data_IF_093923291637
#
_entry.id   IF_093923291637
#
_cell.length_a   1.000
_cell.length_b   1.000
_cell.length_c   1.000
_cell.angle_alpha   90.00
_cell.angle_beta   90.00
_cell.angle_gamma   90.00
#
_symmetry.space_group_name_H-M   'P 1'
#
loop_
_entity.id
_entity.type
_entity.pdbx_description
1 polymer ?
#
# COMPACT_ATOMS: atom_id res chain seq x y z
N UNK A 1 25.72 14.70 -21.86
CA UNK A 1 25.04 14.00 -20.52
C UNK A 1 23.99 14.15 -19.85
N UNK A 2 22.98 13.46 -19.91
CA UNK A 2 21.88 13.96 -18.81
C UNK A 2 21.93 14.01 -17.20
N UNK A 3 21.92 14.81 -16.68
CA UNK A 3 22.38 14.68 -15.21
C UNK A 3 20.93 15.38 -14.37
N UNK A 4 21.14 14.23 -13.33
CA UNK A 4 19.38 15.07 -12.36
C UNK A 4 20.33 16.92 -12.18
N UNK A 5 19.51 17.11 -10.92
CA UNK A 5 19.40 18.87 -10.65
C UNK A 5 21.32 18.33 -9.14
N UNK A 6 20.84 16.66 -8.53
CA UNK A 6 21.74 16.89 -7.85
C UNK A 6 23.31 16.36 -8.39
N UNK A 7 22.70 15.82 -9.14
CA UNK A 7 24.41 15.08 -10.15
C UNK A 7 24.51 16.19 -10.49
N UNK A 8 24.23 16.74 -10.64
CA UNK A 8 24.95 18.53 -11.53
C UNK A 8 25.16 19.25 -11.05
N UNK A 9 24.26 19.52 -9.46
CA UNK A 9 25.09 20.48 -8.42
C UNK A 9 26.22 19.42 -8.01
N UNK A 10 26.57 18.45 -8.14
CA UNK A 10 27.54 17.64 -7.57
C UNK A 10 29.21 17.81 -8.35
N UNK A 11 28.70 17.53 -9.70
CA UNK A 11 29.70 17.60 -10.63
C UNK A 11 29.67 19.00 -10.98
N UNK A 12 29.09 20.56 -10.84
CA UNK A 12 29.66 21.41 -10.85
C UNK A 12 30.52 21.76 -9.52
N UNK A 13 30.15 21.71 -8.23
CA UNK A 13 30.63 21.21 -7.34
C UNK A 13 32.45 21.31 -7.27
N UNK A 14 32.77 19.75 -8.00
CA UNK A 14 34.03 19.28 -8.46
C UNK A 14 34.73 19.85 -9.74
N UNK A 15 33.66 20.74 -10.46
CA UNK A 15 34.84 21.23 -11.38
C UNK A 15 35.03 22.50 -10.80
N UNK A 16 34.23 23.06 -10.10
CA UNK A 16 34.50 24.35 -9.21
C UNK A 16 35.52 23.94 -8.20
N UNK A 17 36.05 23.29 -7.49
CA UNK A 17 36.85 22.69 -6.70
C UNK A 17 38.24 22.35 -8.06
N UNK A 18 38.18 21.69 -8.92
CA UNK A 18 39.40 21.52 -9.68
C UNK A 18 39.60 23.18 -10.24
N UNK A 19 38.88 23.72 -10.79
CA UNK A 19 39.03 25.21 -11.03
C UNK A 19 40.28 25.82 -9.99
N UNK A 20 39.64 26.18 -9.24
CA UNK A 20 39.80 26.50 -7.68
C UNK A 20 41.39 26.22 -7.33
N UNK A 21 41.47 24.42 -7.50
CA UNK A 21 42.86 23.79 -6.99
C UNK A 21 43.69 24.21 -8.52
N UNK A 22 43.59 24.84 -9.47
CA UNK A 22 44.76 25.23 -10.76
C UNK A 22 44.91 23.56 -11.23
N UNK A 23 43.61 22.80 -10.93
CA UNK A 23 43.75 21.49 -11.51
C UNK A 23 43.43 21.33 -13.22
N UNK A 24 42.16 22.19 -13.11
CA UNK A 24 41.92 22.43 -14.74
C UNK A 24 41.78 23.96 -15.60
N UNK A 25 42.03 24.46 -16.33
CA UNK A 25 42.26 25.46 -17.07
C UNK A 25 40.57 26.15 -17.09
N UNK A 26 40.20 27.38 -16.59
CA UNK A 26 39.06 27.85 -17.22
C UNK A 26 38.71 27.79 -18.83
N UNK A 27 39.52 27.69 -19.42
CA UNK A 27 38.52 26.75 -21.15
C UNK A 27 38.24 25.33 -20.53
N UNK A 28 38.56 24.75 -20.39
CA UNK A 28 38.18 23.43 -19.65
C UNK A 28 37.03 23.32 -18.80
N UNK A 29 37.03 23.66 -18.00
CA UNK A 29 36.22 24.05 -16.83
C UNK A 29 35.23 24.32 -17.75
N UNK A 30 34.47 25.19 -18.65
CA UNK A 30 33.85 25.92 -19.65
C UNK A 30 33.15 24.76 -20.19
N UNK A 31 34.61 24.35 -20.71
CA UNK A 31 33.81 22.91 -22.00
C UNK A 31 32.93 21.92 -21.24
N UNK A 32 33.57 21.12 -20.22
CA UNK A 32 33.38 20.47 -18.94
C UNK A 32 31.51 21.07 -18.53
N UNK A 33 31.40 22.21 -18.09
CA UNK A 33 30.28 22.24 -17.58
C UNK A 33 28.80 22.66 -19.05
N UNK A 34 29.73 22.53 -20.27
CA UNK A 34 28.84 22.50 -21.57
C UNK A 34 28.43 20.93 -21.67
N UNK A 35 29.08 20.16 -21.52
CA UNK A 35 29.32 18.50 -21.66
C UNK A 35 28.22 18.05 -21.28
N UNK A 36 27.13 18.65 -20.24
CA UNK A 36 25.97 18.17 -19.89
C UNK A 36 24.80 19.08 -19.52
N UNK A 37 23.94 18.23 -19.71
CA UNK A 37 22.28 18.90 -19.41
C UNK A 37 21.67 18.52 -18.29
N UNK A 38 20.98 19.51 -17.67
CA UNK A 38 20.26 19.19 -16.44
C UNK A 38 19.17 18.67 -17.01
N UNK A 39 18.65 17.34 -16.58
CA UNK A 39 17.77 16.81 -16.51
C UNK A 39 16.14 17.66 -16.30
N UNK A 40 15.38 17.35 -16.74
CA UNK A 40 13.93 18.75 -16.12
C UNK A 40 12.92 17.86 -15.57
N UNK A 41 13.49 17.56 -14.20
CA UNK A 41 13.10 16.87 -12.84
C UNK A 41 11.74 17.19 -12.94
N UNK A 42 11.02 18.60 -13.40
CA UNK A 42 9.78 19.09 -12.93
C UNK A 42 9.23 18.11 -14.20
N UNK A 43 9.05 17.58 -15.06
CA UNK A 43 8.51 17.38 -16.20
C UNK A 43 8.05 15.77 -15.62
N UNK A 44 9.50 15.35 -14.89
CA UNK A 44 8.79 14.02 -14.77
C UNK A 44 7.88 13.83 -13.36
N UNK A 45 7.45 14.70 -12.72
CA UNK A 45 7.15 14.38 -10.79
C UNK A 45 5.68 15.17 -11.54
N UNK A 46 5.72 16.03 -12.62
CA UNK A 46 4.60 16.53 -13.44
C UNK A 46 3.84 15.28 -14.22
N UNK A 47 4.62 14.71 -14.79
CA UNK A 47 4.04 13.10 -15.31
C UNK A 47 3.64 12.18 -14.56
N UNK A 48 4.47 11.98 -13.13
CA UNK A 48 3.93 11.14 -12.41
C UNK A 48 2.70 11.82 -11.55
N UNK A 49 2.75 12.98 -11.22
CA UNK A 49 1.47 13.24 -10.40
C UNK A 49 -0.10 13.43 -11.40
N UNK A 50 0.42 13.25 -12.97
CA UNK A 50 -0.89 13.40 -13.30
C UNK A 50 -1.26 12.23 -13.84
N UNK A 51 -0.13 11.18 -13.87
CA UNK A 51 -0.47 9.63 -13.74
C UNK A 51 -1.82 9.22 -12.65
N UNK A 52 -1.07 9.54 -10.70
CA UNK A 52 -1.73 9.25 -9.84
C UNK A 52 -2.86 9.97 -10.27
N UNK A 53 -3.38 11.62 -10.51
CA UNK A 53 -4.87 11.95 -10.50
C UNK A 53 -5.33 11.15 -11.67
N UNK A 54 -4.90 10.62 -12.80
CA UNK A 54 -5.81 10.43 -13.84
C UNK A 54 -6.15 9.20 -13.28
N UNK A 55 -5.04 8.78 -12.66
CA UNK A 55 -5.60 6.60 -11.66
C UNK A 55 -6.55 6.91 -10.80
N UNK A 56 -6.89 8.38 -9.72
CA UNK A 56 -7.75 8.36 -8.97
C UNK A 56 -8.88 9.33 -9.38
N UNK A 57 -9.09 9.66 -10.44
CA UNK A 57 -10.17 10.06 -11.30
C UNK A 57 -11.08 8.51 -11.74
N UNK A 58 -10.23 7.93 -12.74
CA UNK A 58 -10.80 6.58 -13.19
C UNK A 58 -11.09 5.67 -11.98
N UNK A 59 -10.39 6.09 -10.70
CA UNK A 59 -11.06 5.10 -9.83
C UNK A 59 -12.53 5.53 -9.15
N UNK A 60 -12.64 6.89 -9.11
CA UNK A 60 -13.76 7.79 -8.09
C UNK A 60 -14.88 7.71 -9.20
N UNK A 61 -14.87 7.69 -10.75
CA UNK A 61 -15.37 7.63 -11.67
C UNK A 61 -15.88 6.25 -12.06
N UNK A 62 -15.44 5.35 -11.71
CA UNK A 62 -15.65 3.56 -11.18
C UNK A 62 -16.73 3.76 -10.34
N UNK A 63 -16.38 3.98 -8.97
CA UNK A 63 -16.66 4.07 -8.10
C UNK A 63 -18.13 4.63 -8.07
N UNK A 64 -18.49 6.42 -8.48
CA UNK A 64 -19.61 6.66 -8.64
C UNK A 64 -20.59 5.92 -9.63
N UNK A 65 -19.69 5.65 -11.07
CA UNK A 65 -20.86 4.56 -11.77
C UNK A 65 -21.35 3.27 -11.54
N UNK A 66 -20.63 2.75 -10.05
CA UNK A 66 -21.28 1.15 -10.26
C UNK A 66 -22.08 1.74 -8.82
N UNK A 67 -21.73 3.37 -8.25
CA UNK A 67 -22.94 2.86 -6.65
C UNK A 67 -24.17 3.61 -7.18
N UNK A 68 -24.29 4.20 -9.10
CA UNK A 68 -25.57 4.94 -8.64
C UNK A 68 -26.70 3.60 -9.51
N UNK A 69 -27.46 3.76 -9.49
CA UNK A 69 -28.14 2.51 -8.89
C UNK A 69 -29.30 3.40 -10.43
N UNK A 70 -29.37 4.23 -10.50
CA UNK A 70 -30.33 5.17 -11.10
C UNK A 70 -29.58 5.08 -12.62
N UNK A 71 -28.45 4.84 -12.88
CA UNK A 71 -27.92 5.27 -14.04
C UNK A 71 -27.73 4.23 -14.42
N UNK A 72 -28.28 2.98 -13.90
CA UNK A 72 -27.74 1.48 -14.07
C UNK A 72 -29.30 1.06 -14.43
N UNK A 73 -29.91 0.98 -13.74
CA UNK A 73 -31.86 0.74 -14.11
C UNK A 73 -31.89 1.72 -15.20
N UNK A 74 -31.13 2.70 -15.87
CA UNK A 74 -31.86 3.50 -16.94
C UNK A 74 -31.28 3.26 -18.10
N UNK A 75 -30.11 2.36 -17.85
CA UNK A 75 -29.28 1.72 -19.34
C UNK A 75 -29.86 0.28 -19.57
N UNK A 76 -30.80 -0.93 -18.06
CA UNK A 76 -31.67 -1.95 -18.02
C UNK A 76 -32.75 -1.47 -18.95
N UNK A 77 -33.53 -0.18 -18.31
CA UNK A 77 -35.08 0.02 -19.22
C UNK A 77 -34.82 0.03 -20.81
N UNK A 78 -33.49 0.99 -20.90
CA UNK A 78 -33.31 1.43 -22.81
C UNK A 78 -33.02 0.42 -23.32
N UNK A 79 -31.70 -0.58 -22.88
CA UNK A 79 -30.97 -1.81 -23.62
C UNK A 79 -31.67 -2.72 -23.45
N UNK A 80 -32.62 -2.82 -22.22
CA UNK A 80 -32.78 -4.30 -22.10
C UNK A 80 -31.43 -5.50 -21.76
N UNK A 81 -30.20 -4.78 -20.93
CA UNK A 81 -29.22 -5.33 -20.73
C UNK A 81 -29.18 -6.79 -19.63
N UNK A 82 -29.07 -7.58 -19.85
CA UNK A 82 -29.24 -8.51 -18.40
C UNK A 82 -27.47 -8.60 -17.57
N UNK A 83 -27.91 -9.15 -16.75
CA UNK A 83 -26.17 -8.78 -16.13
C UNK A 83 -25.01 -10.18 -16.18
N UNK A 84 -25.63 -10.96 -17.23
CA UNK A 84 -24.60 -11.30 -17.96
C UNK A 84 -23.96 -10.79 -18.77
N UNK A 85 -24.74 -9.67 -20.10
CA UNK A 85 -24.00 -9.69 -20.96
C UNK A 85 -22.78 -8.43 -20.54
N UNK A 86 -23.20 -7.67 -19.37
CA UNK A 86 -22.16 -6.70 -18.87
C UNK A 86 -20.85 -7.27 -18.49
N UNK A 87 -21.14 -8.86 -17.70
CA UNK A 87 -19.88 -9.48 -17.34
C UNK A 87 -19.51 -10.49 -18.52
N UNK A 88 -19.77 -10.55 -19.64
CA UNK A 88 -19.47 -11.04 -20.87
C UNK A 88 -18.39 -9.94 -21.26
N UNK A 89 -18.97 -8.64 -21.51
CA UNK A 89 -18.46 -7.82 -21.86
C UNK A 89 -17.40 -7.07 -21.38
N UNK A 90 -17.20 -7.23 -19.76
CA UNK A 90 -16.07 -6.34 -19.00
C UNK A 90 -14.84 -7.98 -19.03
N UNK A 91 -15.52 -8.94 -18.60
CA UNK A 91 -14.62 -10.22 -18.80
C UNK A 91 -13.66 -10.38 -20.19
N UNK A 92 -14.42 -9.95 -21.59
CA UNK A 92 -14.09 -9.59 -22.26
C UNK A 92 -13.20 -8.65 -22.56
N UNK A 93 -13.33 -7.44 -21.97
CA UNK A 93 -12.26 -6.34 -22.15
C UNK A 93 -11.17 -6.73 -21.32
N UNK A 94 -11.21 -7.09 -20.08
CA UNK A 94 -10.39 -7.52 -19.03
C UNK A 94 -8.98 -8.14 -19.92
N UNK A 95 -9.62 -9.40 -21.10
CA UNK A 95 -8.78 -10.36 -21.53
C UNK A 95 -8.54 -9.68 -22.14
N UNK A 96 -9.05 -8.74 -23.15
CA UNK A 96 -7.96 -7.42 -23.98
C UNK A 96 -6.89 -6.89 -23.57
N UNK A 97 -6.92 -6.12 -22.25
CA UNK A 97 -6.32 -5.58 -21.98
C UNK A 97 -4.86 -6.28 -21.13
N UNK A 98 -5.54 -7.47 -20.22
CA UNK A 98 -4.39 -8.71 -20.28
C UNK A 98 -3.08 -9.03 -21.78
N UNK A 99 -3.93 -9.49 -23.13
CA UNK A 99 -3.44 -9.88 -23.93
C UNK A 99 -2.48 -8.44 -24.62
N UNK A 100 -2.99 -7.06 -24.53
CA UNK A 100 -2.37 -5.42 -25.12
C UNK A 100 -1.10 -5.93 -23.71
N UNK A 101 -1.16 -6.20 -22.36
CA UNK A 101 -0.36 -6.16 -21.56
C UNK A 101 0.57 -7.02 -21.94
N UNK A 102 0.55 -8.19 -22.40
CA UNK A 102 0.92 -9.21 -22.28
C UNK A 102 1.79 -8.82 -24.24
N UNK A 103 1.35 -8.90 -24.76
CA UNK A 103 2.13 -8.03 -26.24
C UNK A 103 3.14 -7.04 -25.90
N UNK A 104 2.90 -6.11 -25.38
CA UNK A 104 3.82 -5.23 -24.99
C UNK A 104 5.08 -5.92 -24.06
N UNK A 105 4.69 -6.67 -23.28
CA UNK A 105 6.36 -6.64 -22.31
C UNK A 105 6.82 -7.68 -23.27
N UNK A 106 6.66 -7.83 -23.98
CA UNK A 106 7.42 -9.12 -25.26
C UNK A 106 7.57 -7.87 -26.11
N UNK A 107 7.17 -6.88 -26.63
CA UNK A 107 7.97 -5.88 -27.69
C UNK A 107 8.63 -5.06 -27.23
N UNK A 108 8.54 -3.72 -26.11
CA UNK A 108 8.78 -2.70 -25.41
C UNK A 108 9.60 -2.83 -24.52
N UNK A 109 11.00 -3.15 -23.98
CA UNK A 109 11.08 -3.68 -22.70
C UNK A 109 11.53 -2.06 -21.98
N UNK A 110 11.00 -0.96 -22.43
CA UNK A 110 11.57 0.62 -21.97
C UNK A 110 10.81 1.26 -20.96
N UNK A 111 9.65 0.98 -21.09
CA UNK A 111 8.29 2.09 -20.64
C UNK A 111 7.51 1.20 -19.26
N UNK A 112 8.34 1.09 -17.91
CA UNK A 112 7.58 0.82 -16.85
C UNK A 112 6.42 2.04 -16.65
N UNK A 113 6.18 2.87 -16.49
CA UNK A 113 5.36 3.79 -16.19
C UNK A 113 4.07 3.65 -17.24
N UNK A 114 3.82 2.61 -18.32
CA UNK A 114 3.17 2.90 -19.34
C UNK A 114 2.80 1.27 -19.61
N UNK A 115 2.84 0.24 -18.43
CA UNK A 115 2.66 -1.04 -17.84
C UNK A 115 1.63 -1.21 -16.53
N UNK A 116 2.35 -0.01 -15.98
CA UNK A 116 1.39 0.09 -14.60
C UNK A 116 -0.21 0.61 -14.85
N UNK A 117 -0.59 1.42 -16.38
CA UNK A 117 -1.70 1.85 -17.08
C UNK A 117 -2.50 0.66 -17.00
N UNK A 118 -2.06 -0.47 -17.75
CA UNK A 118 -2.91 -1.74 -17.94
C UNK A 118 -3.10 -2.91 -16.79
N UNK A 119 -2.50 -2.50 -16.05
CA UNK A 119 -2.27 -3.44 -14.40
C UNK A 119 -3.82 -2.10 -14.05
N UNK A 120 -3.72 -1.28 -13.51
CA UNK A 120 -4.78 -0.87 -13.27
C UNK A 120 -6.19 -0.77 -14.05
N UNK A 121 -6.09 -0.87 -15.59
CA UNK A 121 -7.48 -0.92 -16.12
C UNK A 121 -7.80 -2.60 -15.72
N UNK A 122 -6.70 -3.66 -15.96
CA UNK A 122 -7.37 -5.16 -15.60
C UNK A 122 -7.74 -5.14 -14.02
N UNK A 123 -6.99 -4.44 -13.02
CA UNK A 123 -7.78 -4.14 -11.77
C UNK A 123 -9.40 -3.91 -12.17
N UNK A 124 -9.93 -2.91 -12.17
CA UNK A 124 -10.95 -2.12 -12.53
C UNK A 124 -11.80 -3.19 -13.23
N UNK A 125 -11.75 -3.69 -14.62
CA UNK A 125 -12.25 -4.23 -15.36
C UNK A 125 -12.77 -5.81 -14.78
N UNK A 126 -11.73 -6.19 -13.93
CA UNK A 126 -12.03 -7.72 -13.78
C UNK A 126 -12.98 -7.38 -12.81
N UNK A 127 -12.60 -6.11 -11.51
CA UNK A 127 -13.52 -6.00 -10.67
C UNK A 127 -14.95 -5.76 -11.18
N UNK A 128 -15.45 -5.07 -12.08
CA UNK A 128 -16.67 -5.18 -12.61
C UNK A 128 -16.89 -6.64 -12.72
N UNK A 129 -16.75 -6.94 -14.11
CA UNK A 129 -16.57 -8.68 -14.55
C UNK A 129 -17.07 -9.04 -13.32
N UNK A 130 -16.57 -9.52 -12.04
CA UNK A 130 -16.29 -10.20 -10.81
C UNK A 130 -17.97 -9.93 -10.27
N UNK A 131 -18.10 -8.60 -9.99
CA UNK A 131 -18.95 -7.84 -9.34
C UNK A 131 -20.39 -8.36 -10.42
N UNK A 132 -21.12 -8.32 -11.72
CA UNK A 132 -21.75 -8.81 -12.22
C UNK A 132 -21.88 -10.15 -12.49
N UNK A 133 -21.05 -10.94 -12.61
CA UNK A 133 -21.13 -12.51 -12.19
C UNK A 133 -21.57 -12.89 -11.44
N UNK A 134 -21.48 -12.18 -10.00
CA UNK A 134 -21.56 -12.86 -8.80
C UNK A 134 -22.78 -11.77 -8.21
N UNK A 135 -23.49 -11.72 -8.72
CA UNK A 135 -24.36 -10.61 -8.60
C UNK A 135 -25.54 -11.51 -8.50
N UNK A 136 -25.70 -12.52 -9.38
CA UNK A 136 -26.78 -13.52 -9.23
C UNK A 136 -26.70 -14.42 -8.09
N UNK A 137 -25.25 -14.98 -7.88
CA UNK A 137 -25.13 -15.71 -6.92
C UNK A 137 -25.10 -14.84 -5.11
N UNK A 138 -25.53 -13.68 -4.85
CA UNK A 138 -25.48 -13.12 -3.55
C UNK A 138 -27.19 -12.71 -3.29
N UNK A 139 -27.40 -14.58 -3.19
CA UNK A 139 -28.82 -14.54 -2.26
C UNK A 139 -29.03 -14.22 -1.07
N UNK A 140 -29.06 -13.32 -0.89
CA UNK A 140 -29.30 -12.73 0.73
C UNK A 140 -28.05 -10.97 0.81
N UNK A 141 -28.57 -10.22 1.63
CA UNK A 141 -28.10 -9.44 1.60
C UNK A 141 -26.61 -9.49 3.12
N UNK A 142 -25.23 -9.26 1.87
CA UNK A 142 -24.34 -8.85 2.57
C UNK A 142 -23.14 -10.15 2.16
N UNK A 143 -22.97 -10.89 1.37
CA UNK A 143 -22.20 -11.84 1.32
C UNK A 143 -21.08 -11.96 0.35
N UNK A 144 -20.73 -10.55 0.34
CA UNK A 144 -19.50 -10.04 -0.73
C UNK A 144 -17.93 -11.43 -0.40
N UNK A 145 -18.40 -12.12 0.20
CA UNK A 145 -16.65 -12.87 0.83
C UNK A 145 -16.77 -14.01 -0.93
N UNK A 146 -17.22 -14.47 -1.40
CA UNK A 146 -17.01 -15.10 -2.85
C UNK A 146 -16.52 -13.96 -3.98
N UNK A 147 -17.12 -12.83 -3.98
CA UNK A 147 -16.53 -12.27 -5.33
C UNK A 147 -15.14 -11.83 -4.89
N UNK A 148 -14.85 -11.70 -3.29
CA UNK A 148 -13.45 -10.98 -2.89
C UNK A 148 -12.45 -12.62 -3.23
N UNK A 149 -13.30 -13.31 -3.09
CA UNK A 149 -12.29 -14.66 -3.25
C UNK A 149 -11.81 -15.11 -4.87
N UNK A 150 -13.33 -14.86 -5.70
CA UNK A 150 -12.80 -14.77 -7.41
C UNK A 150 -11.82 -13.56 -7.36
N UNK A 151 -11.97 -12.36 -6.66
CA UNK A 151 -11.05 -11.24 -7.49
C UNK A 151 -9.65 -11.79 -6.72
N UNK A 152 -9.45 -11.88 -5.67
CA UNK A 152 -8.18 -12.21 -5.29
C UNK A 152 -7.15 -13.50 -6.32
N UNK A 153 -8.15 -14.05 -6.41
CA UNK A 153 -8.10 -15.94 -7.41
C UNK A 153 -7.61 -14.84 -8.47
N UNK A 154 -8.24 -14.35 -9.34
CA UNK A 154 -7.81 -13.66 -10.85
C UNK A 154 -7.00 -13.25 -10.48
N UNK A 155 -6.66 -11.72 -9.71
CA UNK A 155 -5.71 -11.08 -9.73
C UNK A 155 -4.44 -11.97 -9.91
N UNK A 156 -4.49 -12.74 -8.84
CA UNK A 156 -3.47 -13.60 -8.09
C UNK A 156 -2.84 -14.73 -9.73
N UNK A 157 -3.99 -14.97 -9.80
CA UNK A 157 -3.38 -16.07 -11.62
C UNK A 157 -2.94 -14.69 -12.97
N UNK A 158 -3.29 -13.32 -12.66
CA UNK A 158 -2.98 -12.65 -14.12
C UNK A 158 -1.56 -12.07 -13.45
N UNK A 159 -1.35 -11.71 -12.30
CA UNK A 159 -0.36 -10.98 -11.33
C UNK A 159 0.55 -12.11 -12.09
N UNK A 160 0.92 -13.20 -11.95
CA UNK A 160 1.32 -14.16 -12.08
C UNK A 160 1.91 -14.51 -13.54
N UNK A 161 0.92 -14.21 -14.78
CA UNK A 161 0.88 -14.15 -15.88
C UNK A 161 1.82 -13.18 -16.63
N UNK A 162 1.31 -11.65 -16.02
CA UNK A 162 2.24 -10.79 -16.78
C UNK A 162 3.10 -10.45 -15.75
N UNK A 163 4.15 -11.30 -14.54
CA UNK A 163 4.83 -10.80 -13.68
C UNK A 163 4.66 -9.36 -13.08
N UNK A 164 3.66 -9.26 -12.93
CA UNK A 164 2.81 -7.83 -12.17
C UNK A 164 2.75 -8.34 -10.64
N UNK A 165 3.83 -6.65 -9.93
CA UNK A 165 3.79 -6.77 -8.14
C UNK A 165 2.67 -5.81 -7.77
N UNK A 166 1.99 -5.12 -8.86
CA UNK A 166 0.70 -3.94 -8.80
C UNK A 166 -0.51 -5.54 -8.61
N UNK A 167 -0.58 -6.00 -9.83
CA UNK A 167 -2.09 -7.05 -9.54
C UNK A 167 -1.78 -8.26 -8.40
N UNK A 168 -0.65 -8.29 -7.83
CA UNK A 168 -0.11 -9.25 -6.81
C UNK A 168 -0.74 -8.34 -5.09
N UNK A 169 -0.51 -6.99 -5.29
CA UNK A 169 -0.86 -6.12 -4.41
C UNK A 169 -2.59 -6.25 -4.30
N UNK A 170 -3.36 -6.57 -5.63
CA UNK A 170 -4.67 -6.21 -5.49
C UNK A 170 -5.10 -7.59 -5.13
N UNK A 171 -4.74 -8.87 -5.73
CA UNK A 171 -4.59 -9.83 -5.15
C UNK A 171 -4.44 -10.14 -3.42
N UNK A 172 -3.90 -9.83 -2.57
CA UNK A 172 -3.43 -9.99 -1.17
C UNK A 172 -4.79 -8.95 -0.35
N UNK A 173 -4.88 -7.63 -1.33
CA UNK A 173 -6.14 -7.07 -0.66
C UNK A 173 -7.48 -7.49 -0.64
N UNK A 174 -7.47 -8.06 -1.97
CA UNK A 174 -8.65 -8.85 -2.35
C UNK A 174 -8.98 -10.07 -1.33
N UNK A 175 -7.43 -10.68 -1.25
CA UNK A 175 -7.67 -11.79 -0.08
C UNK A 175 -8.06 -11.33 1.34
N UNK A 176 -7.37 -10.00 1.58
CA UNK A 176 -7.83 -9.58 2.99
C UNK A 176 -8.70 -9.39 3.24
N UNK A 177 -9.99 -8.43 2.97
CA UNK A 177 -11.03 -8.56 2.19
C UNK A 177 -11.97 -9.44 2.01
N UNK A 178 -11.99 -10.73 1.52
CA UNK A 178 -12.19 -12.01 1.46
C UNK A 178 -12.11 -12.85 2.79
N UNK A 179 -10.97 -12.85 3.41
CA UNK A 179 -10.99 -13.27 4.74
C UNK A 179 -11.74 -12.48 6.59
N UNK A 180 -11.70 -11.22 5.77
CA UNK A 180 -12.23 -10.08 6.69
C UNK A 180 -14.38 -10.44 6.57
N UNK A 181 -15.21 -11.00 5.27
CA UNK A 181 -15.92 -10.88 5.15
C UNK A 181 -16.28 -12.30 5.32
N UNK A 182 -15.57 -13.25 4.90
CA UNK A 182 -16.15 -14.98 5.06
C UNK A 182 -15.87 -15.39 6.96
N UNK A 183 -15.23 -14.68 7.46
CA UNK A 183 -14.66 -14.83 9.15
C UNK A 183 -16.06 -14.14 9.49
N UNK A 184 -16.42 -13.08 9.00
CA UNK A 184 -17.79 -12.31 9.31
C UNK A 184 -19.08 -13.27 9.25
N UNK A 185 -19.31 -13.57 8.11
CA UNK A 185 -20.09 -14.78 7.09
C UNK A 185 -20.64 -16.17 8.62
N UNK A 186 -18.77 -16.48 8.56
CA UNK A 186 -19.45 -18.10 9.56
C UNK A 186 -19.26 -17.56 11.10
N UNK A 187 -19.20 -16.21 11.23
CA UNK A 187 -19.63 -15.79 12.71
C UNK A 187 -21.19 -15.14 12.71
N UNK A 188 -22.22 -15.60 11.66
CA UNK A 188 -23.13 -15.18 11.68
C UNK A 188 -23.24 -13.93 12.55
N UNK A 189 -22.99 -12.52 11.95
CA UNK A 189 -22.71 -11.64 12.58
C UNK A 189 -22.24 -11.24 13.89
N UNK A 190 -21.99 -12.13 14.30
CA UNK A 190 -20.85 -11.90 16.02
C UNK A 190 -19.59 -11.34 15.95
N UNK A 191 -19.32 -10.08 16.41
CA UNK A 191 -18.05 -9.43 16.56
C UNK A 191 -17.13 -10.12 17.16
N UNK A 192 -16.72 -11.78 17.34
CA UNK A 192 -16.18 -12.27 17.16
C UNK A 192 -16.12 -14.03 16.46
N UNK A 193 -14.85 -14.60 15.98
CA UNK A 193 -14.55 -15.70 15.17
C UNK A 193 -13.85 -16.28 15.72
N UNK A 194 -14.03 -17.31 16.48
CA UNK A 194 -13.03 -18.47 17.37
C UNK A 194 -12.83 -17.77 18.22
N UNK A 195 -13.71 -16.50 19.26
CA UNK A 195 -13.07 -15.77 19.81
C UNK A 195 -12.37 -14.82 19.64
N UNK A 196 -11.75 -14.53 18.29
CA UNK A 196 -11.01 -13.27 17.90
C UNK A 196 -12.45 -12.51 17.59
N UNK A 197 -12.15 -11.11 17.68
CA UNK A 197 -12.25 -9.87 16.98
C UNK A 197 -12.05 -9.65 15.85
N UNK A 198 -12.53 -8.70 15.18
CA UNK A 198 -11.65 -8.21 14.06
C UNK A 198 -10.63 -7.69 13.83
N UNK A 199 -9.67 -7.09 14.36
CA UNK A 199 -8.51 -6.99 14.67
C UNK A 199 -7.49 -7.94 14.82
N UNK A 200 -8.12 -8.62 16.06
CA UNK A 200 -7.07 -10.08 16.22
C UNK A 200 -6.99 -10.87 15.24
N UNK A 201 -7.94 -11.19 14.30
CA UNK A 201 -7.74 -12.32 12.99
C UNK A 201 -7.54 -11.65 12.28
N UNK A 202 -7.53 -10.33 11.95
CA UNK A 202 -6.28 -9.78 11.03
C UNK A 202 -5.16 -10.10 11.00
N UNK A 203 -4.57 -9.37 12.06
CA UNK A 203 -3.41 -9.54 12.89
C UNK A 203 -3.01 -10.86 13.13
N UNK A 204 -3.59 -12.11 12.86
CA UNK A 204 -2.69 -13.38 12.40
C UNK A 204 -3.12 -13.76 11.27
N UNK A 205 -3.73 -13.35 10.34
CA UNK A 205 -4.05 -13.14 8.42
C UNK A 205 -2.68 -12.65 8.35
N UNK A 206 -2.49 -11.65 8.55
CA UNK A 206 -1.45 -10.63 8.11
C UNK A 206 -0.02 -11.45 8.38
N UNK A 207 0.11 -12.08 9.50
CA UNK A 207 1.27 -12.63 9.28
C UNK A 207 1.25 -14.22 8.55
N UNK A 208 -0.01 -14.98 8.52
CA UNK A 208 0.26 -15.61 7.93
C UNK A 208 0.61 -15.25 6.39
N UNK A 209 0.70 -13.98 5.80
CA UNK A 209 0.88 -13.24 4.61
C UNK A 209 1.86 -13.29 4.60
N UNK A 210 2.33 -12.84 5.95
CA UNK A 210 3.89 -11.77 5.54
C UNK A 210 4.79 -13.53 5.84
N UNK A 211 4.93 -14.44 6.86
CA UNK A 211 5.33 -15.89 6.35
C UNK A 211 5.38 -16.66 5.21
N UNK A 212 4.27 -16.30 3.89
CA UNK A 212 4.00 -16.61 3.42
C UNK A 212 5.03 -16.31 2.41
N UNK A 213 5.54 -15.18 2.46
CA UNK A 213 6.85 -14.76 1.74
C UNK A 213 7.84 -15.78 1.43
N UNK A 214 8.45 -16.35 2.31
CA UNK A 214 9.34 -17.10 2.72
C UNK A 214 9.13 -18.67 1.73
N UNK A 215 7.91 -19.12 1.24
CA UNK A 215 7.75 -20.18 0.31
C UNK A 215 7.26 -19.84 -0.82
N UNK A 216 7.03 -18.35 -1.17
CA UNK A 216 6.69 -17.83 -2.25
C UNK A 216 8.00 -17.48 -3.07
N UNK A 217 8.75 -17.15 -2.11
CA UNK A 217 9.76 -17.30 -2.59
C UNK A 217 10.79 -18.40 -3.10
N UNK A 218 10.83 -19.66 -2.75
CA UNK A 218 10.97 -20.92 -2.92
C UNK A 218 10.87 -21.04 -4.37
N UNK A 219 9.62 -20.81 -4.94
CA UNK A 219 8.92 -21.35 -6.06
C UNK A 219 9.25 -20.45 -7.06
N UNK A 220 9.88 -20.98 -8.38
CA UNK A 220 9.98 -20.49 -9.14
C UNK A 220 9.24 -19.50 -10.10
N UNK A 221 8.28 -20.20 -10.32
CA UNK A 221 7.34 -18.83 -11.29
C UNK A 221 7.30 -17.60 -10.26
N UNK A 222 7.20 -17.69 -9.05
CA UNK A 222 6.48 -16.56 -7.86
C UNK A 222 7.56 -15.96 -7.12
N UNK A 223 9.13 -16.59 -7.05
CA UNK A 223 9.74 -15.90 -6.75
C UNK A 223 9.98 -14.36 -6.38
N UNK A 224 9.92 -13.38 -7.77
CA UNK A 224 9.68 -12.56 -7.76
C UNK A 224 8.85 -11.74 -6.96
N UNK A 225 7.54 -12.00 -6.40
CA UNK A 225 6.24 -11.88 -6.01
C UNK A 225 7.24 -11.49 -4.21
N UNK A 226 8.35 -12.62 -3.96
CA UNK A 226 8.86 -12.54 -2.48
C UNK A 226 8.60 -11.04 -1.81
N UNK A 227 9.53 -9.98 -2.33
CA UNK A 227 9.50 -8.40 -1.61
C UNK A 227 8.04 -8.40 -1.44
N UNK A 228 7.45 -8.29 -2.43
CA UNK A 228 5.69 -7.55 -2.64
C UNK A 228 5.42 -8.18 -1.73
N UNK A 229 5.46 -9.30 -1.17
CA UNK A 229 4.13 -10.32 -0.50
C UNK A 229 4.95 -10.10 0.86
N UNK A 230 6.59 -10.00 1.32
CA UNK A 230 7.08 -9.82 2.64
C UNK A 230 6.13 -8.24 3.22
N UNK A 231 6.80 -7.28 2.04
CA UNK A 231 6.57 -5.95 2.51
C UNK A 231 4.68 -5.69 2.73
N UNK A 232 4.00 -6.47 2.23
CA UNK A 232 2.37 -6.37 2.07
C UNK A 232 2.27 -7.13 3.36
N UNK A 233 2.16 -8.13 3.72
CA UNK A 233 2.22 -8.79 4.17
C UNK A 233 2.34 -8.55 5.97
N UNK A 234 3.87 -7.94 5.93
CA UNK A 234 4.27 -6.75 7.35
C UNK A 234 3.12 -5.70 7.21
N UNK A 235 2.91 -5.03 6.44
CA UNK A 235 2.41 -4.00 6.52
C UNK A 235 1.14 -4.34 6.74
N UNK A 236 -0.02 -5.51 6.47
CA UNK A 236 -1.07 -5.98 7.41
C UNK A 236 -1.26 -6.24 8.40
N UNK A 237 -0.03 -6.92 9.22
CA UNK A 237 0.27 -7.35 10.14
C UNK A 237 0.07 -5.88 11.01
N UNK A 238 1.43 -5.48 10.69
CA UNK A 238 1.16 -4.03 11.87
C UNK A 238 0.17 -3.29 11.76
N UNK A 239 -0.36 -2.69 10.46
CA UNK A 239 -1.60 -2.27 10.91
C UNK A 239 -2.66 -3.13 11.79
N UNK A 240 -2.86 -3.99 11.12
CA UNK A 240 -4.11 -5.06 12.17
C UNK A 240 -3.06 -5.15 13.98
N UNK A 241 -2.41 -5.27 14.48
CA UNK A 241 -1.41 -5.24 15.23
C UNK A 241 -1.75 -4.18 15.95
N UNK A 242 -1.49 -2.72 15.33
CA UNK A 242 -1.59 -1.34 15.97
C UNK A 242 -3.46 -1.36 16.23
N UNK A 243 -3.97 -1.61 15.81
CA UNK A 243 -5.86 -1.59 15.68
C UNK A 243 -6.06 -2.36 17.06
N UNK A 244 -5.77 -3.80 17.02
CA UNK A 244 -5.55 -4.52 18.25
C UNK A 244 -4.97 -3.69 19.54
N UNK A 245 -4.42 -3.34 19.42
CA UNK A 245 -3.16 -2.14 20.41
C UNK A 245 -4.49 -1.25 20.75
N UNK A 246 -5.00 -0.96 20.40
CA UNK A 246 -6.64 0.50 20.52
C UNK A 246 -7.64 -0.34 20.96
N UNK A 247 -8.19 -1.53 20.24
CA UNK A 247 -9.49 -2.06 20.84
C UNK A 247 -9.28 -3.58 21.32
N UNK A 248 -8.26 -3.86 21.58
CA UNK A 248 -7.80 -4.95 22.17
C UNK A 248 -8.69 -5.98 21.65
N UNK A 249 -9.01 -7.40 22.45
CA UNK A 249 -10.14 -8.12 22.27
C UNK A 249 -11.85 -8.52 22.27
N UNK A 250 -12.29 -7.35 22.58
CA UNK A 250 -13.12 -6.99 22.79
C UNK A 250 -14.49 -6.41 21.67
N UNK A 251 -15.73 -7.15 21.41
CA UNK A 251 -16.88 -7.45 21.20
C UNK A 251 -17.28 -6.09 20.06
N UNK A 252 -18.08 -5.32 20.85
CA UNK A 252 -18.75 -4.52 20.46
C UNK A 252 -18.29 -2.80 20.64
N UNK A 253 -18.30 -2.38 19.76
CA UNK A 253 -18.13 -0.82 19.60
C UNK A 253 -18.30 0.25 20.94
N UNK A 254 -19.61 -0.04 20.83
CA UNK A 254 -20.83 1.06 21.99
C UNK A 254 -20.07 0.37 23.62
N UNK A 255 -19.45 -0.76 23.49
CA UNK A 255 -19.08 -1.25 24.41
C UNK A 255 -17.64 -0.72 24.93
N UNK A 256 -17.17 -0.74 23.87
CA UNK A 256 -15.65 -0.11 23.90
C UNK A 256 -15.36 1.29 24.14
N UNK A 257 -16.43 1.95 23.95
CA UNK A 257 -16.74 3.49 24.27
C UNK A 257 -16.84 3.62 25.62
N UNK A 258 -17.66 2.78 26.39
CA UNK A 258 -18.08 3.04 28.01
C UNK A 258 -17.08 2.45 28.51
N UNK A 259 -15.40 2.14 28.15
CA UNK A 259 -14.44 1.34 28.84
C UNK A 259 -13.26 2.37 28.73
N UNK A 260 -12.77 2.69 29.90
CA UNK A 260 -11.62 3.43 30.03
C UNK A 260 -10.33 3.04 29.00
N UNK A 261 -9.29 3.50 28.69
CA UNK A 261 -8.84 2.95 27.43
C UNK A 261 -7.40 2.14 28.08
N UNK A 262 -7.67 2.49 29.40
CA UNK A 262 -6.46 1.63 30.53
C UNK A 262 -6.88 0.31 30.79
N UNK A 263 -8.21 -0.20 30.20
CA UNK A 263 -8.31 -1.62 30.15
C UNK A 263 -7.50 -2.31 29.40
N UNK A 264 -7.16 -1.66 28.12
CA UNK A 264 -6.23 -2.25 27.01
C UNK A 264 -5.04 -1.91 27.13
N UNK A 265 -4.29 -2.13 28.26
CA UNK A 265 -3.09 -1.60 28.34
C UNK A 265 -2.01 -3.25 28.16
N UNK A 266 -2.63 -4.22 28.42
CA UNK A 266 -2.01 -5.19 28.04
C UNK A 266 -1.37 -5.33 26.70
N UNK A 267 -2.61 -5.10 25.56
CA UNK A 267 -2.97 -4.93 23.72
C UNK A 267 -2.02 -4.04 23.77
N UNK A 268 -1.50 -2.83 24.34
CA UNK A 268 -0.73 -1.96 24.18
C UNK A 268 0.43 -2.26 24.52
N UNK A 269 0.30 -2.89 25.49
CA UNK A 269 1.91 -3.05 26.05
C UNK A 269 2.79 -4.16 25.34
N UNK A 270 1.71 -5.36 24.84
CA UNK A 270 2.13 -6.66 23.77
C UNK A 270 2.69 -5.88 22.60
N UNK A 271 2.10 -5.47 22.09
CA UNK A 271 2.29 -4.88 20.44
C UNK A 271 3.45 -3.67 20.55
N UNK A 272 3.50 -3.77 21.81
CA UNK A 272 5.26 -2.40 21.75
C UNK A 272 6.22 -3.20 22.12
N UNK A 273 5.90 -4.49 22.98
CA UNK A 273 7.12 -5.81 23.17
C UNK A 273 7.63 -6.40 21.68
N UNK A 274 6.44 -6.35 20.97
CA UNK A 274 6.58 -7.38 19.44
C UNK A 274 7.08 -6.42 18.56
N UNK A 275 6.67 -5.16 18.50
CA UNK A 275 7.55 -3.98 17.77
C UNK A 275 9.45 -3.82 18.13
N UNK A 276 9.21 -3.78 19.63
CA UNK A 276 10.81 -3.81 20.22
C UNK A 276 11.68 -5.12 19.63
N UNK A 277 11.12 -6.17 19.62
CA UNK A 277 11.44 -7.42 19.31
C UNK A 277 11.93 -7.49 17.88
N UNK A 278 11.03 -6.99 16.94
CA UNK A 278 11.27 -6.71 15.73
C UNK A 278 12.23 -6.12 15.25
N UNK A 279 12.50 -4.77 15.69
CA UNK A 279 13.18 -3.76 15.83
C UNK A 279 14.80 -4.51 16.19
N UNK A 280 14.87 -5.10 17.10
CA UNK A 280 16.02 -5.56 17.88
C UNK A 280 16.52 -6.29 16.62
N UNK A 281 16.00 -7.53 16.52
CA UNK A 281 15.78 -8.29 15.11
C UNK A 281 15.96 -7.24 13.86
N UNK A 282 16.16 -6.63 13.20
CA UNK A 282 15.77 -6.00 12.21
C UNK A 282 17.04 -5.56 11.94
N UNK A 283 17.51 -5.05 13.42
CA UNK A 283 19.48 -4.10 13.73
C UNK A 283 20.03 -5.14 13.33
N UNK A 284 19.99 -5.97 14.04
CA UNK A 284 20.65 -7.36 14.09
C UNK A 284 21.47 -8.18 12.78
N UNK A 285 19.85 -8.13 12.22
CA UNK A 285 20.35 -8.47 11.12
C UNK A 285 20.17 -7.92 9.70
N UNK A 286 20.68 -6.96 9.67
CA UNK A 286 20.20 -5.87 8.36
C UNK A 286 19.28 -5.51 7.58
N UNK A 287 18.27 -5.51 8.34
CA UNK A 287 16.58 -5.82 7.24
C UNK A 287 16.26 -4.82 7.46
N UNK A 288 16.55 -3.87 6.59
CA UNK A 288 15.91 -2.80 6.13
C UNK A 288 14.40 -2.60 6.36
N UNK A 289 13.87 -3.38 4.99
CA UNK A 289 12.44 -3.27 5.11
C UNK A 289 11.86 -3.36 6.49
N UNK A 290 12.32 -4.42 7.35
CA UNK A 290 11.18 -4.43 8.48
C UNK A 290 12.19 -3.50 9.32
N UNK A 291 12.32 -2.61 9.81
CA UNK A 291 13.07 -1.50 10.63
C UNK A 291 12.72 -0.40 10.38
N UNK A 292 12.60 -0.56 9.21
CA UNK A 292 11.77 1.10 8.70
C UNK A 292 9.95 0.78 9.18
N UNK A 293 10.00 -0.12 8.72
CA UNK A 293 8.45 -0.34 9.01
C UNK A 293 8.01 -0.18 10.17
N UNK A 294 8.62 -0.83 11.45
CA UNK A 294 8.66 -0.80 12.54
C UNK A 294 8.32 0.18 13.17
N UNK A 295 9.42 1.14 12.49
CA UNK A 295 9.77 2.29 13.14
C UNK A 295 9.03 3.47 12.99
N UNK A 296 8.13 3.42 12.17
CA UNK A 296 6.81 4.09 11.82
C UNK A 296 5.95 3.61 12.50
N UNK A 297 5.77 2.29 12.96
CA UNK A 297 4.53 1.69 13.90
C UNK A 297 4.97 1.90 15.15
N UNK A 298 6.31 1.58 15.32
CA UNK A 298 6.42 2.29 17.04
C UNK A 298 6.57 3.61 17.04
N UNK A 299 6.48 4.65 16.38
CA UNK A 299 6.22 6.11 16.68
C UNK A 299 4.59 6.63 16.42
N UNK A 300 3.86 5.02 15.59
CA UNK A 300 2.55 5.20 15.36
C UNK A 300 1.97 5.14 16.73
N UNK A 301 2.52 4.11 17.31
CA UNK A 301 1.77 3.58 18.74
C UNK A 301 2.40 4.14 19.73
N UNK A 302 3.32 5.21 19.87
CA UNK A 302 3.62 6.02 20.69
C UNK A 302 2.75 7.37 20.90
N UNK A 303 2.31 7.99 19.93
CA UNK A 303 1.83 8.91 19.25
C UNK A 303 0.29 8.63 19.44
N UNK A 304 -0.35 7.32 19.18
CA UNK A 304 -1.76 6.56 19.31
C UNK A 304 -1.76 6.64 20.92
N UNK A 305 -0.77 5.99 21.73
CA UNK A 305 -0.86 6.21 23.47
C UNK A 305 -0.65 7.83 23.98
N UNK A 306 -0.10 8.37 23.80
CA UNK A 306 -0.42 10.27 23.65
C UNK A 306 -1.54 10.68 23.70
N UNK A 307 -2.24 10.59 22.61
CA UNK A 307 -3.78 11.06 22.61
C UNK A 307 -4.73 10.45 23.43
N UNK A 308 -4.48 8.72 23.66
CA UNK A 308 -5.01 8.34 24.34
C UNK A 308 -4.89 8.45 25.70
N UNK A 309 -3.85 8.71 26.51
CA UNK A 309 -3.60 9.14 28.19
C UNK A 309 -4.22 10.90 27.88
N UNK A 310 -3.67 11.74 27.31
CA UNK A 310 -3.22 12.99 27.24
C UNK A 310 -4.41 14.45 26.66
N UNK A 311 -5.31 13.51 25.86
CA UNK A 311 -6.11 14.40 25.36
C UNK A 311 -7.06 15.13 25.77
N UNK A 312 -7.83 14.48 26.92
CA UNK A 312 -8.99 14.33 27.69
C UNK A 312 -8.17 15.23 29.15
N UNK A 313 -7.01 15.17 29.29
CA UNK A 313 -6.48 15.34 30.83
C UNK A 313 -5.82 16.80 30.74
N UNK A 314 -5.17 17.54 29.62
CA UNK A 314 -4.47 18.56 29.23
C UNK A 314 -4.91 19.23 28.38
N UNK A 315 -4.50 20.56 29.02
CA UNK A 315 -5.09 21.82 28.20
C UNK A 315 -4.60 21.62 26.36
N UNK A 316 -5.09 22.02 25.65
CA UNK A 316 -4.77 21.75 24.22
C UNK A 316 -4.12 22.40 23.98
N UNK A 317 -3.55 23.64 24.23
CA UNK A 317 -1.92 24.49 23.70
C UNK A 317 -1.33 23.65 24.33
N UNK A 318 -0.82 23.37 25.68
CA UNK A 318 -0.19 22.21 26.49
C UNK A 318 0.36 21.15 25.59
N UNK A 319 -0.97 20.21 25.60
CA UNK A 319 -0.72 19.04 24.59
C UNK A 319 0.00 19.13 22.70
N UNK A 320 -0.59 20.03 22.49
CA UNK A 320 -0.07 19.97 21.01
C UNK A 320 1.62 20.78 21.06
N UNK A 321 2.10 21.98 21.97
CA UNK A 321 3.04 22.17 22.16
C UNK A 321 4.16 21.10 22.39
N UNK A 322 3.70 19.92 23.51
CA UNK A 322 4.47 19.17 23.47
C UNK A 322 4.83 18.13 22.66
N UNK A 323 3.27 17.66 21.69
CA UNK A 323 3.46 17.02 20.39
C UNK A 323 4.39 17.59 19.64
N UNK A 324 4.51 19.20 19.43
CA UNK A 324 4.97 19.65 17.89
C UNK A 324 6.41 19.42 18.65
N UNK A 325 7.05 19.84 19.98
CA UNK A 325 8.63 19.76 20.64
C UNK A 325 9.29 17.94 20.09
N UNK A 326 8.15 17.16 20.64
CA UNK A 326 8.81 15.76 19.95
C UNK A 326 8.97 15.34 18.64
N UNK A 327 7.69 15.79 17.52
CA UNK A 327 8.04 15.81 16.52
C UNK A 327 9.19 16.79 16.37
N UNK A 328 9.67 18.08 16.68
CA UNK A 328 11.05 18.46 16.44
C UNK A 328 12.19 17.60 16.88
N UNK A 329 12.03 16.90 17.86
CA UNK A 329 13.28 16.05 18.55
C UNK A 329 13.19 15.26 17.62
N UNK A 330 12.37 13.89 17.04
CA UNK A 330 12.48 13.32 15.91
C UNK A 330 12.84 13.65 14.56
N UNK A 331 12.73 14.74 14.44
CA UNK A 331 13.34 15.26 13.09
C UNK A 331 14.98 15.87 13.00
N UNK A 332 15.21 16.43 14.09
CA UNK A 332 16.71 16.54 14.45
C UNK A 332 17.15 15.53 15.04
N UNK A 333 16.73 14.64 15.17
CA UNK A 333 17.73 13.31 15.33
C UNK A 333 17.47 12.49 13.82
N UNK A 334 16.66 12.35 13.51
CA UNK A 334 16.78 11.69 11.98
C UNK A 334 17.69 11.98 10.98
N UNK A 335 17.81 13.63 11.03
CA UNK A 335 19.05 14.48 10.31
C UNK A 335 20.49 14.52 10.57
N UNK A 336 20.38 14.21 12.05
CA UNK A 336 22.18 13.68 12.30
C UNK A 336 22.38 12.41 12.02
N UNK A 337 21.32 11.45 11.45
CA UNK A 337 21.73 10.06 11.49
C UNK A 337 21.87 10.10 9.96
N UNK A 338 21.15 10.90 8.95
CA UNK A 338 21.60 11.68 7.68
C UNK A 338 23.25 12.01 7.24
N UNK A 339 23.58 12.96 8.42
CA UNK A 339 24.76 13.58 8.18
C UNK A 339 26.21 12.74 8.38
N UNK A 340 25.66 11.79 9.32
CA UNK A 340 26.83 10.49 9.69
C UNK A 340 27.12 9.66 8.75
N UNK A 341 26.02 9.72 7.44
CA UNK A 341 26.40 8.85 6.49
C UNK A 341 26.79 9.03 5.60
N UNK A 342 27.16 10.38 5.34
CA UNK A 342 28.27 11.14 4.39
C UNK A 342 29.27 11.77 4.87
N UNK A 343 29.81 10.95 5.70
CA UNK A 343 31.06 11.93 6.58
C UNK A 343 32.10 10.71 6.20
#
# INVERSE_FOLDING_TARGET
MELDKKEAEVVNRAIQSWEDEARISKELATELRGSYSVRNANVDAIAIYALISAVSCGLLAFGALVLDEKWIELLRKRWGFSENIVGILFTSVAGLFVYLAKRRINKTSRAKISNEVYNIAIILTVAIAITYWTRGLLDGPGNYALPLLFAALAYAGIAIFLRSTLLWVAAIVALAGWWGAQTHYWSEGSYRFMGMNYPLRMTVFGLVIWASSFVIGKIQPTAFLKEVTYTVGLLLFLIAGWTLSIFGNYADYEGWKALKQSHFWFWALSFTLVLAGMLYYAFQYKQETLRDLCLVFFLLNIYTRYFECFWDRTNAGIFFALLALSFWFVAKKAEQWRGKTTG
#
